data_IF_954660221785
#
_entry.id   IF_954660221785
#
_cell.length_a   1.000
_cell.length_b   1.000
_cell.length_c   1.000
_cell.angle_alpha   90.00
_cell.angle_beta   90.00
_cell.angle_gamma   90.00
#
_symmetry.space_group_name_H-M   'P 1'
#
loop_
_entity.id
_entity.type
_entity.pdbx_description
1 polymer ?
#
# COMPACT_ATOMS: atom_id res chain seq x y z
N UNK A 1 -4.30 -25.52 3.57
CA UNK A 1 -3.92 -25.69 2.31
C UNK A 1 -3.78 -27.05 1.37
N UNK A 2 -4.78 -27.33 0.20
CA UNK A 2 -4.41 -29.32 -0.25
C UNK A 2 -4.22 -28.60 -1.38
N UNK A 3 -3.15 -29.22 -2.12
CA UNK A 3 -2.66 -29.71 -3.24
C UNK A 3 -2.67 -31.12 -3.70
N UNK A 4 -2.31 -31.40 -4.97
CA UNK A 4 -2.05 -31.88 -5.85
C UNK A 4 -0.95 -33.42 -4.72
N UNK A 5 -0.83 -34.65 -5.29
CA UNK A 5 0.49 -35.16 -4.75
C UNK A 5 1.94 -34.68 -5.01
N UNK A 6 1.84 -33.84 -6.48
CA UNK A 6 3.47 -33.62 -6.88
C UNK A 6 2.86 -31.65 -6.41
N UNK A 7 2.57 -31.26 -5.70
CA UNK A 7 2.04 -29.89 -5.41
C UNK A 7 1.93 -29.03 -6.53
N UNK A 8 1.70 -29.71 -7.91
CA UNK A 8 1.97 -28.72 -8.83
C UNK A 8 0.11 -28.51 -9.39
N UNK A 9 -0.61 -28.56 -8.52
CA UNK A 9 -2.14 -28.02 -8.62
C UNK A 9 -2.48 -27.62 -7.11
N UNK A 10 -3.02 -26.16 -6.72
CA UNK A 10 -3.77 -25.54 -5.89
C UNK A 10 -5.10 -26.22 -5.58
N UNK A 11 -5.26 -27.28 -5.36
CA UNK A 11 -6.70 -27.44 -5.02
C UNK A 11 -7.63 -26.71 -4.07
N UNK A 12 -7.68 -26.63 -3.20
CA UNK A 12 -8.45 -25.42 -2.18
C UNK A 12 -7.47 -24.72 -1.48
N UNK A 13 -7.87 -23.70 -1.05
CA UNK A 13 -8.10 -22.80 0.00
C UNK A 13 -9.19 -22.84 0.89
N UNK A 14 -8.96 -22.98 2.09
CA UNK A 14 -10.29 -23.00 2.98
C UNK A 14 -10.86 -21.51 3.09
N UNK A 15 -11.77 -21.92 3.14
CA UNK A 15 -12.84 -20.03 2.32
C UNK A 15 -12.97 -19.46 3.60
N UNK A 16 -12.90 -19.95 4.53
CA UNK A 16 -12.94 -18.86 6.01
C UNK A 16 -11.61 -19.22 6.82
N UNK A 17 -10.81 -19.31 6.24
CA UNK A 17 -8.96 -19.28 6.61
C UNK A 17 -9.04 -17.49 6.96
N UNK A 18 -9.16 -17.08 8.37
CA UNK A 18 -8.57 -15.74 8.54
C UNK A 18 -7.48 -14.84 8.16
N UNK A 19 -6.32 -15.57 7.71
CA UNK A 19 -5.51 -15.17 6.86
C UNK A 19 -5.85 -14.08 5.84
N UNK A 20 -5.54 -13.05 5.57
CA UNK A 20 -6.04 -11.81 4.69
C UNK A 20 -5.03 -11.79 3.30
N UNK A 21 -4.02 -12.64 3.63
CA UNK A 21 -3.10 -12.95 2.27
C UNK A 21 -2.39 -14.43 2.41
N UNK A 22 -2.01 -14.69 0.71
CA UNK A 22 -1.43 -16.13 0.79
C UNK A 22 -0.52 -15.55 -0.35
N UNK A 23 0.65 -16.61 -0.50
CA UNK A 23 1.46 -16.24 -1.33
C UNK A 23 1.47 -18.15 -1.95
N UNK A 24 1.15 -18.55 -3.29
CA UNK A 24 0.60 -19.48 -3.70
C UNK A 24 2.51 -19.57 -3.76
N UNK A 25 3.03 -21.01 -3.49
CA UNK A 25 3.95 -21.70 -3.88
C UNK A 25 4.76 -22.15 -5.15
N UNK A 26 6.06 -21.53 -5.51
CA UNK A 26 6.15 -21.14 -6.97
C UNK A 26 6.49 -22.62 -7.85
N UNK A 27 6.43 -23.78 -6.76
CA UNK A 27 5.91 -24.81 -7.89
C UNK A 27 5.11 -25.06 -8.37
N UNK A 28 3.61 -24.06 -8.17
CA UNK A 28 2.57 -24.80 -8.63
C UNK A 28 2.25 -24.04 -9.66
N UNK A 29 1.47 -24.68 -11.05
CA UNK A 29 1.26 -24.64 -12.31
C UNK A 29 0.01 -24.31 -12.65
N UNK A 30 -0.78 -25.03 -11.28
CA UNK A 30 -2.52 -24.69 -11.82
C UNK A 30 -3.29 -24.01 -10.43
N UNK A 31 -3.69 -23.28 -10.61
CA UNK A 31 -4.95 -22.72 -9.40
C UNK A 31 -6.40 -23.89 -10.00
N UNK A 32 -6.41 -24.78 -8.97
CA UNK A 32 -7.96 -25.64 -9.20
C UNK A 32 -9.52 -25.29 -9.21
N UNK A 33 -10.43 -25.92 -9.65
CA UNK A 33 -11.50 -25.35 -9.91
C UNK A 33 -11.88 -24.91 -8.24
N UNK A 34 -12.30 -24.17 -7.71
CA UNK A 34 -13.16 -23.30 -6.88
C UNK A 34 -11.91 -23.46 -6.12
N UNK A 35 -11.11 -23.05 -6.25
CA UNK A 35 -9.83 -23.42 -5.18
C UNK A 35 -9.59 -22.26 -4.24
N UNK A 36 -9.83 -20.87 -4.38
CA UNK A 36 -10.53 -19.61 -3.74
C UNK A 36 -11.93 -19.58 -3.50
N UNK A 37 -12.49 -20.22 -3.37
CA UNK A 37 -14.10 -20.21 -3.64
C UNK A 37 -14.50 -19.31 -2.58
N UNK A 38 -15.73 -18.19 -2.40
CA UNK A 38 -15.86 -17.61 -1.26
C UNK A 38 -14.79 -17.25 -0.10
N UNK A 39 -13.49 -17.51 -0.50
CA UNK A 39 -12.38 -16.82 0.33
C UNK A 39 -12.72 -15.11 0.37
N UNK A 40 -13.46 -14.75 1.62
CA UNK A 40 -13.85 -13.47 1.48
C UNK A 40 -13.55 -13.01 2.77
N UNK A 41 -12.28 -13.39 3.23
CA UNK A 41 -11.03 -12.50 4.05
C UNK A 41 -10.05 -12.32 3.28
N UNK A 42 -9.68 -13.11 1.69
CA UNK A 42 -8.65 -12.93 1.38
C UNK A 42 -8.28 -11.64 0.80
N UNK A 43 -7.76 -10.21 1.03
CA UNK A 43 -7.45 -8.91 0.72
C UNK A 43 -6.52 -9.29 -0.96
N UNK A 44 -5.39 -10.16 -0.54
CA UNK A 44 -4.54 -10.14 -1.81
C UNK A 44 -3.88 -11.65 -1.67
N UNK A 45 -3.58 -11.91 -3.16
CA UNK A 45 -3.17 -13.41 -3.67
C UNK A 45 -1.81 -13.19 -4.47
N UNK A 46 -1.18 -13.69 -4.12
CA UNK A 46 0.47 -13.75 -4.73
C UNK A 46 0.34 -15.28 -6.02
N UNK A 47 0.31 -15.10 -6.90
CA UNK A 47 0.24 -16.02 -8.46
C UNK A 47 1.68 -16.21 -8.80
N UNK A 48 2.37 -16.81 -8.76
CA UNK A 48 3.77 -17.08 -9.16
C UNK A 48 3.53 -17.12 -11.02
N UNK A 49 4.94 -16.99 -11.26
CA UNK A 49 4.90 -17.51 -12.58
C UNK A 49 5.30 -18.17 -13.36
N UNK A 50 5.13 -19.58 -12.52
CA UNK A 50 4.83 -21.16 -12.95
C UNK A 50 3.59 -21.30 -13.02
N UNK A 51 2.49 -20.92 -12.79
CA UNK A 51 1.07 -21.04 -12.67
C UNK A 51 0.82 -20.71 -14.26
N UNK A 52 0.14 -21.41 -15.10
CA UNK A 52 -0.77 -21.70 -16.48
C UNK A 52 -1.88 -21.15 -16.50
N UNK A 53 -2.19 -22.13 -15.46
CA UNK A 53 -3.88 -21.90 -16.01
C UNK A 53 -4.90 -21.66 -14.64
N UNK A 54 -5.72 -20.63 -14.67
CA UNK A 54 -6.65 -20.71 -13.53
C UNK A 54 -7.87 -20.88 -13.50
N UNK A 55 -8.66 -21.98 -13.11
CA UNK A 55 -9.64 -23.23 -13.54
C UNK A 55 -10.70 -22.69 -12.83
N UNK A 56 -11.83 -23.21 -13.89
CA UNK A 56 -13.49 -22.51 -13.54
C UNK A 56 -13.80 -22.35 -11.88
N UNK A 57 -14.49 -20.88 -11.79
CA UNK A 57 -14.87 -20.39 -10.31
C UNK A 57 -13.47 -20.36 -9.39
N UNK A 58 -12.39 -20.62 -9.82
CA UNK A 58 -11.01 -20.59 -9.22
C UNK A 58 -10.99 -19.44 -7.75
N UNK A 59 -11.81 -17.93 -7.86
CA UNK A 59 -11.66 -17.01 -7.38
C UNK A 59 -13.03 -16.25 -7.14
N UNK A 60 -14.37 -17.16 -7.45
CA UNK A 60 -15.66 -17.00 -7.08
C UNK A 60 -15.99 -16.52 -6.23
N UNK A 61 -16.61 -15.40 -5.99
CA UNK A 61 -17.41 -14.77 -4.62
C UNK A 61 -15.85 -14.67 -3.66
N UNK A 62 -14.84 -14.17 -4.24
CA UNK A 62 -13.69 -13.56 -3.19
C UNK A 62 -14.27 -11.60 -3.06
N UNK A 63 -14.83 -11.31 -1.90
CA UNK A 63 -15.61 -10.39 -1.81
C UNK A 63 -14.82 -9.24 -1.13
N UNK A 64 -13.14 -9.65 -0.56
CA UNK A 64 -12.26 -8.56 -0.05
C UNK A 64 -11.16 -8.61 -1.19
N UNK A 65 -10.71 -9.19 -2.09
CA UNK A 65 -9.78 -9.59 -3.12
C UNK A 65 -10.46 -8.29 -3.80
N UNK A 66 -9.48 -6.96 -3.68
CA UNK A 66 -9.11 -5.48 -4.14
C UNK A 66 -8.28 -5.20 -5.68
N UNK A 67 -7.11 -6.38 -5.91
CA UNK A 67 -6.33 -6.56 -6.73
C UNK A 67 -5.82 -7.62 -6.87
N UNK A 68 -5.69 -8.10 -8.61
CA UNK A 68 -4.56 -9.51 -8.56
C UNK A 68 -3.50 -9.14 -10.10
N UNK A 69 -2.99 -9.93 -10.05
CA UNK A 69 -1.28 -10.02 -10.92
C UNK A 69 -1.52 -11.03 -11.17
N UNK A 70 -1.91 -11.53 -12.76
CA UNK A 70 -2.00 -12.43 -13.53
C UNK A 70 -0.60 -12.76 -14.05
N UNK A 71 0.19 -13.55 -13.95
CA UNK A 71 1.75 -13.47 -14.62
C UNK A 71 1.71 -13.72 -15.86
N UNK A 72 2.36 -13.60 -17.06
CA UNK A 72 2.32 -13.90 -18.35
C UNK A 72 2.02 -15.28 -18.74
N UNK A 73 3.06 -16.19 -17.81
CA UNK A 73 2.51 -17.58 -18.29
C UNK A 73 1.10 -18.14 -18.30
N UNK A 74 0.14 -17.51 -17.48
CA UNK A 74 -0.73 -17.59 -17.60
C UNK A 74 -1.96 -17.33 -18.94
N UNK A 75 -1.80 -18.59 -19.76
CA UNK A 75 -3.12 -18.63 -20.60
C UNK A 75 -4.22 -18.66 -20.69
N UNK A 76 -4.80 -19.05 -20.13
CA UNK A 76 -6.29 -19.61 -19.58
C UNK A 76 -6.88 -19.78 -18.48
N UNK A 77 -7.91 -18.29 -18.49
CA UNK A 77 -8.87 -18.01 -17.12
C UNK A 77 -10.17 -18.86 -17.33
N UNK A 78 -10.79 -19.61 -16.37
CA UNK A 78 -11.59 -20.03 -16.56
C UNK A 78 -12.73 -19.59 -16.86
N UNK A 79 -14.53 -20.45 -16.80
CA UNK A 79 -15.63 -19.67 -16.82
C UNK A 79 -15.74 -19.34 -15.50
N UNK A 80 -16.34 -18.38 -14.98
CA UNK A 80 -16.95 -17.57 -13.65
C UNK A 80 -15.52 -17.33 -12.75
N UNK A 81 -13.72 -17.49 -13.07
CA UNK A 81 -13.23 -17.46 -12.48
C UNK A 81 -12.97 -16.50 -11.27
N UNK A 82 -13.56 -15.48 -11.83
CA UNK A 82 -13.52 -14.03 -10.58
C UNK A 82 -15.14 -13.84 -10.58
N UNK A 83 -16.11 -14.48 -10.53
CA UNK A 83 -17.59 -14.03 -11.02
C UNK A 83 -17.89 -13.71 -9.34
N UNK A 84 -18.33 -12.77 -9.57
CA UNK A 84 -19.12 -12.07 -7.84
C UNK A 84 -17.94 -11.59 -6.91
N UNK A 85 -16.42 -11.32 -7.32
CA UNK A 85 -15.65 -10.95 -6.74
C UNK A 85 -15.96 -9.36 -6.54
N UNK A 86 -16.81 -9.11 -5.69
CA UNK A 86 -17.58 -7.57 -6.28
C UNK A 86 -16.54 -6.40 -5.69
N UNK A 87 -15.48 -6.60 -4.92
CA UNK A 87 -14.19 -5.26 -4.83
C UNK A 87 -13.36 -5.77 -5.73
N UNK A 88 -12.94 -6.58 -6.55
CA UNK A 88 -11.89 -6.79 -7.36
C UNK A 88 -11.81 -5.45 -8.83
N UNK A 89 -11.03 -4.12 -8.26
CA UNK A 89 -11.39 -3.16 -9.25
C UNK A 89 -9.99 -2.75 -10.02
N UNK A 90 -8.80 -3.44 -9.69
CA UNK A 90 -7.75 -3.84 -10.33
C UNK A 90 -6.99 -5.15 -10.63
N UNK A 91 -6.91 -5.19 -12.15
CA UNK A 91 -6.58 -6.51 -12.30
C UNK A 91 -5.79 -6.03 -13.20
N UNK A 92 -4.16 -6.46 -13.46
CA UNK A 92 -3.28 -6.69 -13.83
C UNK A 92 -2.60 -8.03 -14.73
N UNK A 93 -2.13 -8.08 -16.24
CA UNK A 93 -1.91 -9.38 -16.61
C UNK A 93 -0.38 -8.46 -16.98
N UNK A 94 0.61 -9.61 -16.68
CA UNK A 94 1.42 -9.15 -17.48
C UNK A 94 2.72 -9.61 -18.89
N UNK A 95 1.54 -10.60 -19.17
CA UNK A 95 1.98 -11.49 -20.58
C UNK A 95 1.66 -10.12 -21.54
N UNK A 96 2.06 -10.65 -22.85
CA UNK A 96 2.60 -9.66 -24.22
C UNK A 96 1.01 -9.93 -25.38
N UNK A 97 0.25 -11.53 -24.37
CA UNK A 97 -0.97 -12.04 -25.68
C UNK A 97 -1.89 -12.27 -24.36
N UNK A 98 -3.20 -12.15 -24.89
CA UNK A 98 -4.26 -12.27 -23.85
C UNK A 98 -4.77 -13.62 -23.74
N UNK A 99 -4.69 -14.10 -22.54
CA UNK A 99 -5.19 -15.39 -22.39
C UNK A 99 -6.72 -16.17 -23.23
N UNK A 100 -7.00 -17.28 -22.92
CA UNK A 100 -8.39 -17.62 -23.48
C UNK A 100 -9.24 -17.25 -21.69
N UNK A 101 -10.18 -16.57 -22.25
CA UNK A 101 -11.11 -15.75 -21.11
C UNK A 101 -12.58 -16.90 -20.87
N UNK A 102 -12.73 -17.39 -20.33
CA UNK A 102 -14.02 -18.26 -19.64
C UNK A 102 -15.22 -17.01 -19.93
N UNK A 103 -16.19 -17.88 -20.27
CA UNK A 103 -17.50 -16.70 -19.60
C UNK A 103 -18.06 -16.39 -18.51
N UNK A 104 -18.08 -15.33 -18.50
CA UNK A 104 -18.56 -14.62 -17.43
C UNK A 104 -17.73 -14.73 -16.30
N UNK A 105 -15.93 -14.90 -16.59
CA UNK A 105 -15.32 -15.17 -16.04
C UNK A 105 -14.40 -13.38 -14.98
N UNK A 106 -15.03 -12.53 -15.68
CA UNK A 106 -14.93 -10.79 -14.91
C UNK A 106 -16.15 -10.70 -14.48
N UNK A 107 -17.63 -11.33 -14.42
CA UNK A 107 -18.91 -10.68 -14.31
C UNK A 107 -19.22 -10.39 -12.86
N UNK A 108 -20.09 -9.65 -12.76
CA UNK A 108 -19.83 -8.92 -10.84
C UNK A 108 -18.50 -8.62 -10.42
N UNK A 109 -17.60 -8.29 -11.09
CA UNK A 109 -16.81 -7.50 -10.26
C UNK A 109 -16.46 -6.43 -10.08
N UNK A 110 -16.06 -5.20 -9.75
CA UNK A 110 -16.15 -4.11 -9.44
C UNK A 110 -16.55 -3.08 -10.52
N UNK A 111 -17.85 -2.26 -10.43
CA UNK A 111 -18.53 -1.21 -11.26
C UNK A 111 -17.02 -0.61 -12.45
N UNK A 112 -16.27 -0.08 -11.29
CA UNK A 112 -14.86 0.79 -11.41
C UNK A 112 -13.76 -0.63 -12.18
N UNK A 113 -13.69 -1.75 -12.05
CA UNK A 113 -12.56 -2.19 -12.51
C UNK A 113 -12.28 -1.85 -13.91
N UNK A 114 -10.58 -1.86 -13.95
CA UNK A 114 -9.91 -1.82 -15.62
C UNK A 114 -8.90 -2.90 -14.74
N UNK A 115 -8.31 -3.70 -16.17
CA UNK A 115 -7.38 -4.24 -16.90
C UNK A 115 -6.42 -3.44 -16.82
N UNK A 116 -5.26 -3.67 -16.50
CA UNK A 116 -3.80 -2.87 -17.11
C UNK A 116 -3.20 -4.14 -17.76
N UNK A 117 -2.51 -3.42 -19.15
CA UNK A 117 -1.41 -4.43 -19.64
C UNK A 117 -0.63 -3.27 -19.90
N UNK A 118 0.68 -4.27 -20.38
CA UNK A 118 1.58 -3.75 -21.20
C UNK A 118 1.75 -3.35 -22.48
N UNK A 119 2.24 -2.11 -22.33
CA UNK A 119 2.08 -1.28 -24.01
C UNK A 119 2.35 -1.99 -24.97
N UNK A 120 1.27 -2.36 -26.06
CA UNK A 120 1.54 -2.97 -27.43
C UNK A 120 1.25 -4.41 -27.29
N UNK A 121 0.73 -5.19 -26.17
CA UNK A 121 0.12 -6.28 -26.00
C UNK A 121 -0.69 -6.42 -26.86
N UNK A 122 -1.24 -7.73 -27.22
CA UNK A 122 -2.15 -7.81 -28.29
C UNK A 122 -3.27 -8.61 -27.91
N UNK A 123 -4.52 -8.93 -28.46
CA UNK A 123 -5.09 -9.94 -28.04
C UNK A 123 -6.25 -9.03 -26.66
N UNK A 124 -6.29 -7.81 -26.56
CA UNK A 124 -7.09 -7.15 -25.45
C UNK A 124 -7.72 -6.21 -25.98
N UNK A 125 -8.96 -6.49 -26.80
CA UNK A 125 -9.88 -5.35 -27.29
C UNK A 125 -11.16 -5.54 -26.12
N UNK A 126 -11.63 -4.47 -26.36
CA UNK A 126 -12.80 -3.56 -25.62
C UNK A 126 -14.02 -4.15 -25.94
N UNK A 127 -13.73 -4.55 -27.55
CA UNK A 127 -15.27 -4.61 -28.12
C UNK A 127 -14.63 -5.79 -29.37
N UNK A 128 -15.79 -6.58 -29.79
CA UNK A 128 -15.43 -7.81 -30.50
C UNK A 128 -15.63 -9.27 -29.68
N UNK A 129 -16.21 -9.76 -30.72
CA UNK A 129 -16.66 -11.60 -30.09
C UNK A 129 -15.20 -12.01 -30.01
N UNK A 130 -14.86 -12.82 -28.86
CA UNK A 130 -15.38 -12.70 -27.68
C UNK A 130 -15.00 -11.66 -27.28
N UNK A 131 -15.71 -11.03 -26.32
CA UNK A 131 -15.14 -9.63 -25.77
C UNK A 131 -14.24 -10.19 -24.83
N UNK A 132 -12.94 -10.32 -24.94
CA UNK A 132 -11.76 -10.88 -24.24
C UNK A 132 -11.82 -10.77 -22.70
N UNK A 133 -12.26 -9.86 -22.46
CA UNK A 133 -12.17 -9.39 -20.78
C UNK A 133 -13.91 -9.12 -19.77
N UNK A 134 -14.55 -9.80 -20.61
CA UNK A 134 -16.38 -9.66 -20.26
C UNK A 134 -16.37 -8.15 -19.93
N UNK A 135 -16.27 -6.56 -20.57
CA UNK A 135 -16.32 -5.68 -20.83
C UNK A 135 -15.90 -4.76 -19.76
N UNK A 136 -14.69 -5.54 -19.19
CA UNK A 136 -13.35 -4.54 -18.18
C UNK A 136 -13.29 -4.00 -19.32
N UNK A 137 -12.65 -2.89 -18.55
CA UNK A 137 -12.12 -1.63 -19.38
C UNK A 137 -10.56 -1.96 -19.74
N UNK A 138 -9.75 -2.15 -20.30
CA UNK A 138 -8.39 -2.69 -20.93
C UNK A 138 -7.65 -1.08 -20.79
N UNK A 139 -6.77 -0.34 -20.17
CA UNK A 139 -6.07 0.43 -20.45
C UNK A 139 -4.53 0.24 -21.05
N UNK A 140 -3.96 0.57 -21.88
CA UNK A 140 -2.86 -0.09 -22.79
C UNK A 140 -1.58 1.13 -22.09
N UNK A 141 -0.95 0.60 -21.08
CA UNK A 141 0.16 0.87 -21.04
C UNK A 141 0.06 1.82 -19.70
N UNK A 142 1.21 2.22 -19.27
CA UNK A 142 1.19 3.04 -17.67
C UNK A 142 0.71 3.00 -16.63
N UNK A 143 1.05 2.60 -15.66
CA UNK A 143 0.88 2.47 -13.68
C UNK A 143 -0.09 1.78 -13.34
N UNK A 144 -0.33 0.64 -13.10
CA UNK A 144 -0.65 0.05 -12.21
C UNK A 144 0.18 -0.40 -11.12
N UNK A 145 0.07 -0.07 -10.09
CA UNK A 145 1.40 -0.37 -9.09
C UNK A 145 0.42 -0.64 -8.41
N UNK A 146 1.14 -1.98 -8.19
CA UNK A 146 0.60 -2.59 -6.54
C UNK A 146 1.57 -2.50 -5.56
N UNK A 147 0.83 -2.52 -4.09
CA UNK A 147 1.09 -2.79 -3.35
C UNK A 147 1.05 -3.80 -2.37
N UNK A 148 2.36 -3.84 -1.95
CA UNK A 148 3.16 -4.83 -1.53
C UNK A 148 3.67 -4.22 0.15
N UNK A 149 2.92 -4.34 1.02
CA UNK A 149 3.19 -4.40 2.54
C UNK A 149 4.02 -4.36 3.07
N UNK A 150 5.12 -5.64 2.63
CA UNK A 150 5.84 -6.59 3.19
C UNK A 150 5.17 -6.58 4.78
N UNK A 151 4.54 -7.17 4.88
CA UNK A 151 4.00 -7.68 6.59
C UNK A 151 3.70 -6.78 7.25
N UNK A 152 3.24 -5.18 6.63
CA UNK A 152 2.13 -4.29 7.01
C UNK A 152 0.80 -4.47 6.95
N UNK A 153 0.31 -3.45 7.26
CA UNK A 153 -1.36 -3.81 7.36
C UNK A 153 -1.62 -3.65 5.61
N UNK A 154 -3.09 -4.06 5.11
CA UNK A 154 -3.50 -3.98 3.66
C UNK A 154 -3.57 -2.42 3.73
N UNK A 155 -2.89 -2.49 2.23
CA UNK A 155 -2.80 -1.15 1.60
C UNK A 155 -4.23 -1.17 0.73
N UNK A 156 -5.07 -0.39 0.65
CA UNK A 156 -6.40 -0.35 -0.64
C UNK A 156 -5.32 0.32 -1.84
N UNK A 157 -5.80 -0.51 -3.19
CA UNK A 157 -5.73 -0.17 -4.37
C UNK A 157 -5.95 1.50 -4.77
N UNK A 158 -5.02 2.10 -5.17
CA UNK A 158 -5.44 3.39 -5.39
C UNK A 158 -6.59 3.82 -7.02
N UNK A 159 -7.16 4.42 -6.91
CA UNK A 159 -7.98 4.59 -8.25
C UNK A 159 -6.68 6.03 -8.74
N UNK A 160 -7.33 5.37 -10.21
CA UNK A 160 -6.40 6.56 -11.41
C UNK A 160 -7.45 8.04 -11.50
N UNK A 161 -6.66 8.56 -12.33
CA UNK A 161 -7.66 10.09 -13.09
C UNK A 161 -7.84 9.61 -14.60
N UNK A 162 -7.86 10.25 -14.96
CA UNK A 162 -8.61 9.49 -16.67
C UNK A 162 -6.91 10.46 -17.12
N UNK A 163 -5.62 10.91 -17.03
CA UNK A 163 -4.70 11.12 -17.35
C UNK A 163 -3.75 10.01 -16.94
N UNK A 164 -3.99 8.83 -16.27
CA UNK A 164 -3.29 7.71 -15.90
C UNK A 164 -2.22 8.10 -14.57
N UNK A 165 -2.52 9.35 -13.74
CA UNK A 165 -2.13 9.65 -12.27
C UNK A 165 -2.40 8.95 -11.42
N UNK A 166 -2.07 8.44 -10.13
CA UNK A 166 -2.27 7.94 -9.02
C UNK A 166 -2.69 9.35 -8.82
N UNK A 167 -4.06 9.73 -8.27
CA UNK A 167 -4.62 11.22 -7.74
C UNK A 167 -4.05 11.26 -6.00
N UNK A 168 -3.75 10.37 -5.21
CA UNK A 168 -2.62 10.50 -4.28
C UNK A 168 -2.04 8.94 -3.54
N UNK A 169 -1.31 9.36 -3.00
CA UNK A 169 -0.17 8.30 -2.51
C UNK A 169 -1.18 7.15 -1.41
N UNK A 170 -0.97 6.08 -1.96
CA UNK A 170 -2.49 5.18 -1.19
C UNK A 170 -1.91 5.49 0.61
N UNK A 171 -3.21 4.74 1.12
CA UNK A 171 -3.12 4.84 2.84
C UNK A 171 -1.83 4.28 3.09
N UNK A 172 -0.67 4.83 3.86
CA UNK A 172 0.60 4.49 4.83
C UNK A 172 0.33 3.14 5.13
N UNK A 173 0.73 1.93 5.23
CA UNK A 173 0.51 0.59 6.04
C UNK A 173 1.29 0.94 7.41
N UNK A 174 0.65 -0.15 8.11
CA UNK A 174 1.34 -0.13 9.44
C UNK A 174 1.82 -1.46 9.54
N UNK A 175 3.12 -1.10 10.42
CA UNK A 175 3.82 -2.87 10.83
C UNK A 175 4.14 -2.54 12.29
N UNK A 176 3.99 -3.74 13.06
CA UNK A 176 4.13 -3.22 14.57
C UNK A 176 5.83 -3.55 14.61
N UNK A 177 6.40 -2.71 15.79
CA UNK A 177 8.31 -2.33 15.59
C UNK A 177 8.78 -1.56 14.86
N UNK A 178 8.07 -1.03 13.49
CA UNK A 178 8.58 -0.23 12.38
C UNK A 178 7.56 0.68 12.39
N UNK A 179 8.62 1.82 11.64
CA UNK A 179 7.97 3.07 10.67
C UNK A 179 8.22 3.21 9.17
N UNK A 180 6.82 3.49 8.75
CA UNK A 180 6.82 2.89 7.36
C UNK A 180 7.70 4.41 6.73
N UNK A 181 8.60 4.34 5.98
CA UNK A 181 9.96 4.66 4.74
C UNK A 181 9.08 5.06 3.48
N UNK A 182 8.60 4.45 3.20
CA UNK A 182 7.76 4.72 1.47
C UNK A 182 7.40 3.41 0.95
N UNK A 183 7.33 3.43 -0.14
CA UNK A 183 7.28 2.86 -1.75
C UNK A 183 8.88 2.58 -2.33
N UNK A 184 9.68 1.57 -2.59
CA UNK A 184 10.36 1.20 -3.50
C UNK A 184 9.90 0.17 -4.22
N UNK A 185 10.73 0.28 -5.34
CA UNK A 185 10.50 -0.46 -7.02
C UNK A 185 10.89 -1.56 -7.02
N UNK A 186 11.90 -2.21 -6.00
CA UNK A 186 11.47 -3.64 -5.65
C UNK A 186 12.18 -3.76 -3.92
N UNK A 187 12.07 -5.48 -3.49
CA UNK A 187 11.97 -5.35 -1.96
C UNK A 187 13.02 -5.13 -1.64
N UNK A 188 13.09 -4.53 -0.49
CA UNK A 188 14.52 -4.21 -0.20
C UNK A 188 15.10 -2.71 -0.58
N UNK A 189 14.80 -2.56 -1.64
CA UNK A 189 15.34 -1.10 -2.47
C UNK A 189 14.82 -0.07 -1.14
N UNK A 190 16.75 1.26 -1.69
CA UNK A 190 16.69 2.01 -1.30
C UNK A 190 15.86 3.34 -1.57
N UNK A 191 15.64 3.47 -2.74
CA UNK A 191 15.17 4.27 -3.61
C UNK A 191 13.35 4.52 -3.50
N UNK A 192 13.20 5.63 -2.77
CA UNK A 192 11.73 5.93 -2.51
C UNK A 192 10.87 6.60 -3.47
N UNK A 193 10.24 6.43 -4.19
CA UNK A 193 8.90 6.25 -5.31
C UNK A 193 8.15 7.79 -4.10
N UNK A 194 7.87 8.94 -5.25
CA UNK A 194 7.53 9.94 -4.86
C UNK A 194 6.08 10.17 -5.90
N UNK A 195 5.32 10.33 -4.77
CA UNK A 195 3.81 10.73 -5.41
C UNK A 195 3.50 11.82 -5.86
N UNK A 196 2.61 12.58 -6.47
CA UNK A 196 2.05 11.84 -7.68
C UNK A 196 2.78 11.74 -9.13
N UNK A 197 4.05 11.92 -8.73
CA UNK A 197 4.97 11.77 -10.08
C UNK A 197 5.99 10.16 -10.06
N UNK A 198 5.21 9.27 -10.62
CA UNK A 198 5.62 7.90 -10.95
C UNK A 198 6.39 7.96 -12.30
N UNK A 199 7.45 8.16 -12.72
CA UNK A 199 8.12 8.13 -14.48
C UNK A 199 8.32 7.04 -15.02
N UNK A 200 7.61 5.88 -13.67
CA UNK A 200 8.76 4.68 -14.91
C UNK A 200 7.53 3.12 -14.13
N UNK A 201 6.55 3.28 -13.40
CA UNK A 201 5.77 1.93 -13.02
C UNK A 201 4.78 1.70 -14.58
N UNK A 202 5.47 0.52 -14.96
CA UNK A 202 4.47 -0.03 -16.06
C UNK A 202 3.43 -1.03 -15.51
N UNK A 203 2.74 -1.35 -16.37
CA UNK A 203 1.43 -2.66 -15.76
C UNK A 203 2.39 -3.62 -15.38
N UNK A 204 2.13 -4.44 -14.00
CA UNK A 204 2.55 -5.23 -13.70
C UNK A 204 3.85 -4.65 -12.11
N UNK A 205 3.94 -3.16 -12.22
CA UNK A 205 4.92 -3.29 -11.14
C UNK A 205 4.44 -2.89 -9.66
N UNK A 206 4.99 -3.95 -8.89
CA UNK A 206 4.80 -3.98 -7.71
C UNK A 206 5.63 -3.41 -6.66
N UNK A 207 5.45 -1.56 -6.14
CA UNK A 207 5.64 -1.15 -5.55
C UNK A 207 5.78 -1.97 -3.69
N UNK A 208 7.20 -1.93 -3.16
CA UNK A 208 7.41 -2.51 -1.79
C UNK A 208 7.18 -1.66 -1.04
N UNK A 209 6.92 -2.09 0.49
CA UNK A 209 6.90 -0.80 1.36
C UNK A 209 8.43 -1.32 2.10
N UNK A 210 9.05 -0.40 2.27
CA UNK A 210 9.92 -0.01 2.92
C UNK A 210 9.69 0.25 4.50
N UNK A 211 10.16 -0.62 5.80
CA UNK A 211 10.32 -0.15 6.98
C UNK A 211 11.81 0.02 7.40
N UNK A 212 11.67 1.29 8.51
CA UNK A 212 12.79 1.40 9.28
C UNK A 212 12.45 0.90 10.74
N UNK A 213 13.10 0.23 11.17
CA UNK A 213 13.04 -0.27 12.92
C UNK A 213 12.92 0.52 14.22
N UNK A 214 11.51 1.08 14.49
CA UNK A 214 11.56 1.72 15.61
C UNK A 214 12.53 1.07 16.30
N UNK A 215 13.66 2.25 17.00
CA UNK A 215 14.77 1.76 17.71
C UNK A 215 13.93 1.88 19.30
N UNK A 216 14.18 0.52 20.03
CA UNK A 216 13.53 0.45 21.31
C UNK A 216 14.54 1.08 22.13
N UNK A 217 14.16 2.37 22.60
CA UNK A 217 14.85 3.23 23.68
C UNK A 217 14.51 2.44 24.95
N UNK A 218 15.41 1.45 25.41
CA UNK A 218 15.60 0.86 26.86
C UNK A 218 15.41 2.15 27.58
N UNK A 219 14.07 1.92 28.24
CA UNK A 219 14.24 3.32 29.23
C UNK A 219 14.64 2.76 30.38
N UNK A 220 15.91 3.32 31.32
CA UNK A 220 16.09 2.51 32.34
C UNK A 220 15.11 2.03 33.54
N UNK A 221 15.65 1.45 33.96
CA UNK A 221 14.19 0.47 34.74
C UNK A 221 13.72 1.45 35.92
N UNK A 222 12.59 1.68 35.92
CA UNK A 222 12.36 2.28 37.32
C UNK A 222 12.83 2.12 38.69
N UNK A 223 13.27 3.07 38.70
CA UNK A 223 14.16 3.05 40.59
C UNK A 223 13.44 2.24 41.56
N UNK A 224 13.53 1.07 41.92
CA UNK A 224 12.49 -0.41 42.64
C UNK A 224 13.06 0.70 43.81
N UNK A 225 11.94 1.33 44.41
CA UNK A 225 12.12 1.41 46.26
C UNK A 225 10.70 1.58 46.25
N UNK A 226 10.14 0.62 47.40
CA UNK A 226 9.53 0.27 48.65
C UNK A 226 8.00 -0.24 48.58
N UNK A 227 7.75 -0.78 49.65
CA UNK A 227 6.55 -1.50 49.58
C UNK A 227 5.25 -0.78 50.36
N UNK A 228 4.12 -1.38 50.26
CA UNK A 228 2.97 -1.54 51.30
C UNK A 228 1.51 -0.91 51.30
N UNK A 229 0.31 -1.62 51.65
CA UNK A 229 -0.08 -2.85 51.55
C UNK A 229 -1.38 -3.04 51.01
N UNK A 230 -1.57 -4.39 50.39
CA UNK A 230 -2.93 -4.66 50.30
C UNK A 230 -4.35 -4.31 50.77
N UNK A 231 -5.65 -3.56 50.62
CA UNK A 231 -6.31 -3.75 50.59
C UNK A 231 -7.68 -3.73 49.55
N UNK A 232 -8.87 -4.68 49.66
CA UNK A 232 -9.94 -4.71 48.56
C UNK A 232 -10.93 -4.02 48.13
N UNK A 233 -11.49 -4.23 47.04
CA UNK A 233 -12.84 -4.76 47.24
C UNK A 233 -13.55 -4.49 45.35
N UNK A 234 -13.67 -5.69 44.60
CA UNK A 234 -14.98 -5.99 44.08
C UNK A 234 -15.30 -4.96 42.80
N UNK A 235 -15.24 -5.48 41.95
CA UNK A 235 -16.36 -5.22 40.17
C UNK A 235 -17.92 -4.54 40.57
N UNK A 236 -18.49 -4.19 39.39
CA UNK A 236 -18.23 -4.91 38.03
C UNK A 236 -18.33 -3.41 36.62
N UNK A 237 -18.23 -4.29 35.20
CA UNK A 237 -18.82 -3.70 34.54
C UNK A 237 -19.28 -2.17 33.82
N UNK A 238 -18.31 -2.07 32.44
CA UNK A 238 -19.34 -1.36 31.57
C UNK A 238 -18.59 -0.83 30.38
N UNK A 239 -19.17 -0.88 29.06
CA UNK A 239 -18.74 -0.20 28.10
C UNK A 239 -17.58 0.66 27.63
N UNK A 240 -16.60 0.14 26.95
CA UNK A 240 -15.67 1.23 26.39
C UNK A 240 -16.33 1.59 25.05
N UNK A 241 -16.90 2.68 24.90
CA UNK A 241 -16.92 3.93 23.53
C UNK A 241 -15.99 4.02 22.98
N UNK A 242 -15.90 3.15 21.86
CA UNK A 242 -14.93 3.68 20.87
C UNK A 242 -15.23 4.85 20.46
N UNK A 243 -14.95 6.09 20.73
CA UNK A 243 -14.49 7.22 20.23
C UNK A 243 -14.05 7.24 18.29
N UNK A 244 -14.26 7.26 17.77
CA UNK A 244 -13.68 7.06 16.52
C UNK A 244 -12.56 8.39 16.14
N UNK A 245 -11.35 8.19 16.10
CA UNK A 245 -10.33 8.96 16.07
C UNK A 245 -9.83 9.32 14.51
N UNK A 246 -10.35 10.41 14.11
CA UNK A 246 -10.20 10.74 12.66
C UNK A 246 -8.96 10.49 11.83
N UNK A 247 -8.76 10.27 10.88
CA UNK A 247 -8.23 9.98 10.25
C UNK A 247 -7.02 11.28 9.58
N UNK A 248 -6.01 12.03 10.07
CA UNK A 248 -5.69 12.70 9.41
C UNK A 248 -5.10 13.06 8.25
N UNK A 249 -5.72 13.47 7.27
CA UNK A 249 -5.34 13.83 5.85
C UNK A 249 -4.35 14.85 6.13
N UNK A 250 -2.51 15.28 5.94
CA UNK A 250 -1.49 15.83 5.44
C UNK A 250 -1.83 16.93 4.68
N UNK A 251 -3.28 17.66 4.72
CA UNK A 251 -3.68 18.80 4.02
C UNK A 251 -3.62 19.75 4.89
N UNK A 252 -2.32 20.66 4.94
CA UNK A 252 -2.60 21.78 6.05
C UNK A 252 -2.94 23.32 5.72
N UNK A 253 -4.22 23.79 5.99
CA UNK A 253 -5.33 24.86 5.28
C UNK A 253 -4.04 25.80 5.18
N UNK A 254 -4.68 26.07 4.07
CA UNK A 254 -3.79 28.08 3.59
C UNK A 254 -4.78 28.95 4.64
N UNK A 255 -4.46 29.52 6.03
CA UNK A 255 -4.12 30.49 6.38
C UNK A 255 -3.80 30.56 7.97
N UNK A 256 -2.13 30.26 8.20
CA UNK A 256 -1.77 30.83 9.07
C UNK A 256 -0.04 30.85 8.78
N UNK A 257 0.69 31.22 9.86
CA UNK A 257 2.36 31.34 9.86
C UNK A 257 2.72 29.64 10.62
N UNK A 258 3.20 28.78 9.82
CA UNK A 258 3.35 27.81 10.67
C UNK A 258 4.79 28.18 11.24
N UNK A 259 5.24 27.06 12.21
CA UNK A 259 6.69 26.90 12.92
C UNK A 259 7.13 25.27 12.40
N UNK A 260 8.26 25.66 11.94
CA UNK A 260 9.23 24.18 11.78
C UNK A 260 8.98 23.35 12.79
N UNK A 261 8.66 23.61 14.25
CA UNK A 261 8.33 22.64 15.26
C UNK A 261 6.97 21.72 14.90
N UNK A 262 6.19 22.96 14.69
CA UNK A 262 4.64 22.86 14.28
C UNK A 262 4.31 21.85 12.78
N UNK A 263 4.96 21.91 12.11
CA UNK A 263 5.02 21.58 11.08
C UNK A 263 5.91 20.27 10.86
N UNK A 264 6.97 19.92 11.60
CA UNK A 264 7.66 18.70 12.47
C UNK A 264 6.46 17.36 12.89
N UNK A 265 5.56 17.93 13.83
CA UNK A 265 4.58 17.34 14.57
C UNK A 265 3.45 16.41 13.31
N UNK A 266 3.03 17.97 12.46
CA UNK A 266 1.98 17.52 11.28
C UNK A 266 2.34 16.70 10.62
N UNK A 267 4.29 16.21 10.27
CA UNK A 267 4.57 14.93 9.65
C UNK A 267 4.98 14.11 10.03
N UNK A 268 4.08 13.91 11.68
CA UNK A 268 4.27 12.95 12.27
C UNK A 268 5.83 12.66 12.97
N UNK A 269 6.89 13.69 12.98
CA UNK A 269 7.82 13.35 13.90
C UNK A 269 7.28 13.64 15.49
N UNK A 270 7.11 12.87 16.40
CA UNK A 270 6.34 13.05 17.49
C UNK A 270 7.55 13.71 18.59
N UNK A 271 9.01 12.59 18.30
CA UNK A 271 9.73 12.72 19.32
C UNK A 271 11.03 13.90 18.57
N UNK A 272 10.70 15.26 18.70
CA UNK A 272 11.90 16.19 18.38
C UNK A 272 12.85 16.72 20.03
N UNK A 273 13.89 16.10 19.79
CA UNK A 273 14.38 16.25 21.04
C UNK A 273 14.86 17.70 21.26
N UNK A 274 14.66 18.71 22.60
CA UNK A 274 15.09 19.73 22.73
C UNK A 274 15.72 20.91 21.85
N UNK A 275 16.92 20.24 22.10
CA UNK A 275 18.34 20.34 21.33
C UNK A 275 18.52 20.08 19.23
N UNK A 276 17.59 19.41 19.03
CA UNK A 276 17.28 19.26 17.63
C UNK A 276 17.22 20.55 16.82
N UNK A 277 17.42 20.51 15.76
CA UNK A 277 17.63 21.85 14.53
C UNK A 277 16.65 21.19 13.77
N UNK A 278 15.37 22.16 13.80
CA UNK A 278 14.59 21.74 12.79
C UNK A 278 14.84 22.89 11.46
N UNK A 279 14.89 22.60 10.50
CA UNK A 279 14.52 23.20 9.41
C UNK A 279 13.90 22.96 8.21
N UNK A 280 13.19 24.40 7.85
CA UNK A 280 12.05 24.25 6.50
C UNK A 280 12.95 24.37 5.76
N UNK A 281 12.44 23.77 4.18
CA UNK A 281 13.15 24.54 2.80
C UNK A 281 12.11 24.20 1.80
N UNK A 282 11.67 25.01 0.87
CA UNK A 282 10.70 25.50 0.08
C UNK A 282 11.46 24.90 -1.47
N UNK A 283 10.57 24.25 -1.85
CA UNK A 283 11.05 24.02 -3.17
C UNK A 283 10.71 24.84 -4.32
N UNK A 284 12.03 25.20 -5.12
CA UNK A 284 11.59 26.27 -6.43
C UNK A 284 10.84 26.56 -6.65
N UNK A 285 10.10 25.28 -7.51
CA UNK A 285 8.63 25.65 -7.98
C UNK A 285 7.64 26.07 -7.13
N UNK A 286 7.76 25.93 -5.82
CA UNK A 286 6.84 26.75 -4.34
C UNK A 286 7.37 28.07 -4.19
N UNK A 287 8.44 28.59 -4.67
CA UNK A 287 8.75 30.40 -4.07
C UNK A 287 7.53 31.12 -4.37
N UNK A 288 7.12 30.85 -5.64
CA UNK A 288 5.36 31.72 -5.97
C UNK A 288 4.38 31.64 -4.99
N UNK A 289 4.32 30.45 -4.39
CA UNK A 289 3.39 30.24 -3.29
C UNK A 289 3.29 31.05 -2.10
N UNK A 290 4.53 30.27 -1.28
CA UNK A 290 4.88 30.21 -0.02
C UNK A 290 6.60 30.79 0.02
N UNK A 291 6.72 31.51 0.84
CA UNK A 291 8.50 31.81 1.69
C UNK A 291 8.92 31.34 3.22
N UNK A 292 9.95 31.21 3.30
CA UNK A 292 10.84 30.90 4.22
C UNK A 292 10.94 32.45 5.30
N UNK A 293 10.58 32.12 6.62
CA UNK A 293 11.47 33.83 6.74
C UNK A 293 12.10 32.83 8.33
N UNK A 294 12.92 32.85 9.22
CA UNK A 294 13.89 32.00 9.97
C UNK A 294 13.68 30.52 9.95
N UNK A 295 12.55 30.64 10.76
CA UNK A 295 12.04 29.18 11.43
C UNK A 295 10.56 29.08 11.13
N UNK A 296 10.25 29.86 10.21
CA UNK A 296 8.68 30.06 9.46
C UNK A 296 8.40 29.91 8.41
N UNK A 297 7.28 29.05 8.09
CA UNK A 297 6.74 29.64 6.79
C UNK A 297 5.46 30.20 6.25
N UNK A 298 5.69 31.35 5.39
CA UNK A 298 4.57 32.04 5.10
C UNK A 298 4.12 31.74 4.03
N UNK A 299 2.36 31.80 3.20
CA UNK A 299 1.81 31.81 2.14
C UNK A 299 2.20 33.13 1.96
N UNK A 300 2.11 33.28 0.38
CA UNK A 300 2.39 34.36 -0.39
C UNK A 300 1.08 34.58 -1.26
N UNK A 301 0.50 33.24 -1.43
CA UNK A 301 -1.11 32.96 -2.96
C UNK A 301 -1.48 31.37 -2.77
N UNK A 302 -2.75 31.97 -2.77
CA UNK A 302 -3.31 30.21 -3.30
C UNK A 302 -2.91 29.54 -3.75
N UNK A 303 -2.31 28.30 -3.80
CA UNK A 303 -1.95 27.38 -4.04
C UNK A 303 -1.13 26.55 -4.17
N UNK A 304 -0.62 25.12 -4.02
CA UNK A 304 -0.12 24.05 -3.23
C UNK A 304 1.34 25.02 -3.05
N UNK A 305 1.98 24.90 -1.55
CA UNK A 305 3.41 25.40 -1.28
C UNK A 305 4.05 23.49 -0.83
N UNK A 306 5.12 22.60 -1.57
CA UNK A 306 5.66 22.27 -1.08
C UNK A 306 6.84 22.25 -0.71
N UNK A 307 7.15 21.83 0.33
CA UNK A 307 7.66 22.09 1.83
C UNK A 307 8.88 20.79 2.07
N UNK A 308 10.26 21.09 2.54
CA UNK A 308 10.83 19.87 3.14
C UNK A 308 11.31 20.07 4.25
N UNK A 309 10.73 19.34 5.30
CA UNK A 309 11.02 19.74 6.96
C UNK A 309 12.29 18.77 7.34
N UNK A 310 13.26 19.22 7.48
CA UNK A 310 14.97 18.52 8.14
C UNK A 310 14.70 18.59 9.54
N UNK A 311 14.73 17.39 10.48
CA UNK A 311 14.97 17.17 11.80
C UNK A 311 16.31 16.62 11.97
N UNK A 312 16.94 17.49 12.37
CA UNK A 312 18.45 17.11 12.92
C UNK A 312 18.99 16.72 14.36
N UNK A 313 18.95 15.38 14.76
CA UNK A 313 19.21 15.23 16.38
C UNK A 313 20.49 15.73 17.22
N UNK A 314 21.08 16.02 17.91
CA UNK A 314 22.25 16.74 18.24
C UNK A 314 23.23 15.48 18.51
N UNK A 315 24.69 15.66 18.52
CA UNK A 315 25.28 14.23 18.52
C UNK A 315 25.71 13.97 19.91
N UNK A 316 25.33 12.75 20.36
CA UNK A 316 25.46 12.29 21.66
C UNK A 316 26.55 12.58 21.97
N UNK A 317 26.71 12.45 23.11
CA UNK A 317 28.29 13.08 23.89
C UNK A 317 28.10 11.84 24.76
N UNK A 318 29.87 10.92 23.99
CA UNK A 318 30.10 9.95 24.61
C UNK A 318 30.57 8.41 23.69
N UNK A 319 31.54 8.21 23.33
CA UNK A 319 31.32 6.75 23.23
C UNK A 319 31.44 6.70 21.47
N UNK A 320 32.00 5.65 20.85
CA UNK A 320 33.04 5.74 19.57
C UNK A 320 31.56 6.23 18.70
N UNK A 321 31.96 7.14 17.70
CA UNK A 321 31.23 7.78 16.82
C UNK A 321 29.81 7.39 15.49
N UNK A 322 28.75 7.41 16.94
CA UNK A 322 27.68 7.64 16.20
C UNK A 322 27.38 8.61 15.09
N UNK A 323 26.79 8.55 13.85
CA UNK A 323 25.85 9.35 13.12
C UNK A 323 25.39 10.46 13.60
N UNK A 324 24.97 11.38 13.16
CA UNK A 324 23.73 12.26 13.82
C UNK A 324 22.64 11.70 12.98
N UNK A 325 21.12 11.72 13.66
CA UNK A 325 20.42 11.11 12.82
C UNK A 325 19.71 12.50 12.37
N UNK A 326 19.24 12.46 10.81
CA UNK A 326 18.81 13.11 10.14
C UNK A 326 17.52 12.91 9.46
N UNK A 327 16.25 13.30 9.99
CA UNK A 327 14.95 12.99 9.66
C UNK A 327 15.02 14.05 8.34
N UNK A 328 14.27 13.56 7.16
CA UNK A 328 13.89 14.80 6.24
C UNK A 328 12.62 14.07 5.39
N UNK A 329 11.36 15.15 5.82
CA UNK A 329 9.85 14.71 5.38
C UNK A 329 9.76 15.58 4.27
N UNK A 330 8.53 15.37 3.32
CA UNK A 330 8.26 16.69 2.21
C UNK A 330 6.79 16.69 2.76
N UNK A 331 6.43 17.69 2.89
CA UNK A 331 4.60 18.19 3.13
C UNK A 331 4.04 18.87 1.66
N UNK A 332 2.94 19.06 1.75
CA UNK A 332 2.36 19.66 0.61
C UNK A 332 1.69 20.81 1.58
N UNK A 333 1.16 22.06 1.30
CA UNK A 333 0.77 23.01 2.15
C UNK A 333 -0.11 23.62 1.33
N UNK A 334 -1.63 23.44 1.45
CA UNK A 334 -2.43 24.00 -0.08
C UNK A 334 -3.03 25.26 0.61
#
# INVERSE_FOLDING_TARGET
MLFDKDATTLIQYPSRKSNTTYSIPAGVTSIGKEAFSRSTLLTSVTIPASVATIAESAFRGTTSLSSVNIPASVTGIGNNAFFGASTLANITFTGNAAPTIGSGAFTGVASSAKACVKTGATGFTTSGSPARWNGIGVNDGAYMASFNANGGSTVAGVSFLANGQISSAPTEPTKAGHTFAGWTATDGGSTIVTFPHTPSATCGTTLHAKWDLIPVVNEPAPLVNNPAPAVSNSAPAAASTSTAQTATTNVVSAKANYTAKSLATQVGVTTVSPKATVTISVAKSSKKFCTKSGSKLKTLKAGSCVVTITVQEPKPKGGKKPKATKTTKTLVVS
#
